data_IF_925709992814
#
_entry.id   IF_925709992814
#
_cell.length_a   1.000
_cell.length_b   1.000
_cell.length_c   1.000
_cell.angle_alpha   90.00
_cell.angle_beta   90.00
_cell.angle_gamma   90.00
#
_symmetry.space_group_name_H-M   'P 1'
#
loop_
_entity.id
_entity.type
_entity.pdbx_description
1 polymer ?
#
# COMPACT_ATOMS: atom_id res chain seq x y z
N UNK A 1 -2.84 -23.44 -32.61
CA UNK A 1 -2.82 -22.08 -33.53
C UNK A 1 -2.34 -22.38 -34.54
N UNK A 2 -3.10 -22.74 -35.61
CA UNK A 2 -3.27 -23.23 -36.99
C UNK A 2 -2.27 -22.04 -37.96
N UNK A 3 -1.16 -22.20 -38.11
CA UNK A 3 -0.38 -21.66 -39.03
C UNK A 3 -0.47 -21.96 -40.64
N UNK A 4 -1.05 -21.59 -41.21
CA UNK A 4 -1.35 -22.27 -42.92
C UNK A 4 -0.31 -21.33 -43.51
N UNK A 5 0.47 -21.87 -44.34
CA UNK A 5 1.55 -21.44 -45.25
C UNK A 5 0.63 -21.76 -47.16
N UNK A 6 0.98 -21.26 -47.44
CA UNK A 6 0.22 -21.11 -49.10
C UNK A 6 1.44 -20.53 -50.25
N UNK A 7 1.70 -21.59 -50.82
CA UNK A 7 2.47 -21.03 -51.73
C UNK A 7 1.96 -20.99 -53.21
N UNK A 8 1.67 -20.08 -54.04
CA UNK A 8 1.06 -19.76 -55.28
C UNK A 8 1.10 -20.51 -56.43
N UNK A 9 2.70 -20.63 -56.48
CA UNK A 9 3.28 -21.47 -57.46
C UNK A 9 3.33 -22.87 -57.65
N UNK A 10 2.85 -23.50 -56.67
CA UNK A 10 2.43 -25.03 -56.66
C UNK A 10 1.37 -25.78 -56.03
N UNK A 11 0.14 -24.90 -55.98
CA UNK A 11 -1.30 -25.22 -55.48
C UNK A 11 -1.18 -26.30 -54.35
N UNK A 12 -0.49 -26.10 -53.30
CA UNK A 12 -0.01 -26.87 -52.42
C UNK A 12 -0.28 -26.36 -50.60
N UNK A 13 -0.75 -26.34 -49.70
CA UNK A 13 -1.36 -26.22 -48.64
C UNK A 13 -0.52 -26.85 -47.40
N UNK A 14 0.22 -26.24 -46.38
CA UNK A 14 0.67 -26.81 -45.17
C UNK A 14 -0.49 -26.28 -43.83
N UNK A 15 -0.71 -27.21 -43.14
CA UNK A 15 -1.21 -27.15 -42.10
C UNK A 15 -0.46 -27.78 -41.19
N UNK A 16 -0.51 -26.88 -39.57
CA UNK A 16 -0.06 -27.81 -38.35
C UNK A 16 -0.71 -28.03 -37.61
N UNK A 17 -0.81 -29.39 -37.20
CA UNK A 17 -1.56 -29.89 -35.87
C UNK A 17 -0.19 -30.39 -35.14
N UNK A 18 -0.27 -30.32 -33.56
CA UNK A 18 0.27 -31.10 -32.68
C UNK A 18 -0.36 -32.98 -32.72
N UNK A 19 0.42 -33.85 -33.70
CA UNK A 19 0.91 -35.13 -33.24
C UNK A 19 1.76 -36.15 -34.61
N UNK A 20 2.45 -35.90 -34.40
CA UNK A 20 3.34 -36.92 -34.71
C UNK A 20 3.36 -37.50 -36.51
N UNK A 21 4.37 -36.69 -37.26
CA UNK A 21 5.77 -37.22 -37.86
C UNK A 21 6.44 -36.08 -38.57
N UNK A 22 8.08 -36.29 -38.41
CA UNK A 22 8.73 -35.58 -38.49
C UNK A 22 9.62 -36.42 -40.09
N UNK A 23 8.98 -35.27 -41.11
CA UNK A 23 10.21 -35.33 -41.97
C UNK A 23 11.52 -35.24 -42.01
N UNK A 24 12.04 -36.17 -41.77
CA UNK A 24 13.90 -35.94 -42.02
C UNK A 24 13.92 -36.23 -43.67
N UNK A 25 14.60 -35.69 -44.24
CA UNK A 25 15.27 -35.56 -45.30
C UNK A 25 16.01 -34.70 -45.84
N UNK A 26 16.96 -34.84 -46.62
CA UNK A 26 18.64 -34.49 -46.96
C UNK A 26 18.47 -33.22 -48.11
N UNK A 27 17.01 -33.26 -48.49
CA UNK A 27 16.08 -32.31 -49.94
C UNK A 27 15.47 -31.28 -49.22
N UNK A 28 15.34 -31.05 -48.20
CA UNK A 28 14.75 -29.68 -47.38
C UNK A 28 15.07 -28.60 -47.02
N UNK A 29 15.97 -27.65 -47.80
CA UNK A 29 16.41 -26.53 -47.03
C UNK A 29 15.22 -25.35 -46.53
N UNK A 30 15.35 -25.57 -45.41
CA UNK A 30 14.51 -24.23 -44.61
C UNK A 30 14.94 -22.82 -44.80
N UNK A 31 14.28 -22.20 -45.65
CA UNK A 31 14.70 -21.19 -46.03
C UNK A 31 13.76 -19.75 -45.29
N UNK A 32 14.17 -19.30 -44.13
CA UNK A 32 13.95 -18.12 -43.56
C UNK A 32 14.85 -17.66 -42.04
N UNK A 33 14.48 -16.67 -41.72
CA UNK A 33 15.32 -16.23 -40.70
C UNK A 33 15.47 -17.15 -39.05
N UNK A 34 15.50 -18.10 -39.12
CA UNK A 34 15.18 -19.05 -37.49
C UNK A 34 15.23 -18.31 -35.96
N UNK A 35 14.35 -18.25 -35.14
CA UNK A 35 14.48 -17.71 -33.80
C UNK A 35 15.46 -18.54 -32.87
N UNK A 36 16.22 -17.84 -32.68
CA UNK A 36 16.87 -17.98 -31.30
C UNK A 36 16.85 -19.00 -30.27
N UNK A 37 17.35 -20.28 -30.15
CA UNK A 37 16.00 -20.92 -29.30
C UNK A 37 17.09 -20.05 -27.47
N UNK A 38 16.15 -20.66 -26.92
CA UNK A 38 16.65 -19.95 -25.43
C UNK A 38 16.70 -21.12 -24.74
N UNK A 39 17.92 -21.37 -24.08
CA UNK A 39 18.98 -22.70 -24.03
C UNK A 39 18.15 -22.85 -22.20
N UNK A 40 18.51 -23.90 -21.54
CA UNK A 40 18.29 -24.16 -20.14
C UNK A 40 18.89 -23.48 -19.22
N UNK A 41 20.33 -22.89 -19.80
CA UNK A 41 20.83 -22.08 -18.95
C UNK A 41 19.91 -21.05 -19.13
N UNK A 42 20.31 -20.38 -19.98
CA UNK A 42 19.23 -19.03 -20.40
C UNK A 42 17.76 -18.89 -19.92
N UNK A 43 17.14 -20.14 -19.65
CA UNK A 43 16.24 -19.95 -18.74
C UNK A 43 16.15 -19.65 -17.43
N UNK A 44 17.40 -20.48 -17.07
CA UNK A 44 18.30 -20.78 -15.64
C UNK A 44 18.56 -19.15 -15.27
N UNK A 45 18.98 -18.24 -15.64
CA UNK A 45 19.91 -17.17 -15.84
C UNK A 45 18.79 -16.06 -15.48
N UNK A 46 17.38 -16.28 -16.97
CA UNK A 46 17.29 -14.78 -17.18
C UNK A 46 15.78 -15.24 -15.91
N UNK A 47 15.35 -16.66 -15.26
CA UNK A 47 14.79 -16.64 -13.91
C UNK A 47 15.46 -15.76 -12.80
N UNK A 48 16.49 -16.18 -12.39
CA UNK A 48 17.64 -16.35 -11.56
C UNK A 48 16.88 -14.22 -11.79
N UNK A 49 17.34 -13.70 -12.10
CA UNK A 49 17.41 -12.41 -12.43
C UNK A 49 16.26 -11.89 -12.43
N UNK A 50 15.20 -12.31 -12.45
CA UNK A 50 14.08 -11.97 -13.28
C UNK A 50 13.35 -12.20 -11.11
N UNK A 51 13.67 -13.13 -10.50
CA UNK A 51 13.66 -13.46 -8.93
C UNK A 51 14.23 -11.72 -8.40
N UNK A 52 15.25 -11.37 -8.50
CA UNK A 52 16.06 -9.78 -8.23
C UNK A 52 15.37 -9.00 -8.82
N UNK A 53 14.03 -8.97 -9.14
CA UNK A 53 13.13 -7.77 -10.17
C UNK A 53 14.10 -6.90 -11.09
N UNK A 54 14.81 -7.32 -12.06
CA UNK A 54 15.72 -6.97 -12.81
C UNK A 54 14.85 -6.71 -13.69
N UNK A 55 14.65 -5.25 -14.00
CA UNK A 55 13.75 -5.18 -15.64
C UNK A 55 14.04 -5.71 -17.15
N UNK A 56 13.65 -6.39 -17.90
CA UNK A 56 13.52 -7.43 -18.67
C UNK A 56 14.84 -6.76 -19.17
N UNK A 57 14.54 -5.76 -20.30
CA UNK A 57 15.75 -5.03 -20.87
C UNK A 57 17.08 -4.98 -20.38
N UNK A 58 17.49 -4.55 -18.48
CA UNK A 58 18.44 -5.06 -17.81
C UNK A 58 19.30 -6.52 -17.64
N UNK A 59 17.86 -7.86 -18.22
CA UNK A 59 18.28 -9.14 -18.42
C UNK A 59 18.82 -9.52 -19.44
N UNK A 60 18.48 -8.55 -20.58
CA UNK A 60 19.06 -8.95 -22.23
C UNK A 60 20.29 -8.19 -21.97
N UNK A 61 20.30 -7.35 -21.40
CA UNK A 61 21.82 -6.95 -21.47
C UNK A 61 22.74 -7.70 -20.29
N UNK A 62 22.66 -8.15 -19.42
CA UNK A 62 23.23 -8.50 -18.43
C UNK A 62 23.72 -10.15 -19.43
N UNK A 63 22.58 -10.26 -19.93
CA UNK A 63 22.79 -12.37 -20.69
C UNK A 63 23.65 -12.28 -21.51
N UNK A 64 24.01 -10.56 -22.34
CA UNK A 64 25.18 -10.56 -23.55
C UNK A 64 26.70 -10.35 -22.78
N UNK A 65 26.90 -9.80 -21.49
CA UNK A 65 27.81 -9.78 -21.24
C UNK A 65 28.36 -10.77 -19.90
N UNK A 66 27.43 -11.69 -19.91
CA UNK A 66 28.04 -12.91 -18.64
C UNK A 66 29.11 -13.48 -19.33
N UNK A 67 30.07 -13.90 -18.60
CA UNK A 67 30.44 -14.90 -18.63
C UNK A 67 30.16 -16.72 -19.04
N UNK A 68 29.35 -16.79 -18.16
CA UNK A 68 28.74 -18.35 -18.01
C UNK A 68 27.88 -18.98 -18.69
N UNK A 69 26.99 -17.57 -19.94
CA UNK A 69 26.56 -18.31 -20.63
C UNK A 69 26.90 -17.90 -21.95
N UNK A 70 27.34 -19.51 -22.91
CA UNK A 70 27.52 -19.62 -23.91
C UNK A 70 26.62 -18.60 -25.11
N UNK A 71 26.86 -17.66 -25.85
CA UNK A 71 25.88 -17.36 -26.69
C UNK A 71 25.76 -19.01 -28.27
N UNK A 72 24.49 -19.16 -28.25
CA UNK A 72 23.83 -19.89 -29.53
C UNK A 72 24.44 -19.79 -30.82
N UNK A 73 24.51 -21.08 -31.40
CA UNK A 73 25.12 -20.76 -33.07
C UNK A 73 24.31 -19.79 -33.60
N UNK A 74 22.72 -19.34 -33.55
CA UNK A 74 22.19 -17.85 -33.67
C UNK A 74 22.14 -16.88 -33.08
N UNK A 75 23.04 -16.80 -32.24
CA UNK A 75 23.27 -15.50 -31.12
C UNK A 75 22.61 -15.41 -29.83
N UNK A 76 22.31 -14.41 -29.55
CA UNK A 76 21.53 -13.87 -28.37
C UNK A 76 19.98 -13.94 -28.60
N UNK A 77 19.12 -14.28 -27.44
CA UNK A 77 17.47 -14.12 -27.77
C UNK A 77 17.36 -12.02 -27.33
N UNK A 78 16.33 -12.09 -28.49
CA UNK A 78 16.26 -10.77 -28.40
C UNK A 78 15.79 -10.43 -27.28
N UNK A 79 15.18 -8.83 -27.09
CA UNK A 79 14.82 -8.29 -25.62
C UNK A 79 13.00 -9.25 -25.70
N UNK A 80 12.21 -9.17 -26.72
CA UNK A 80 10.89 -9.76 -26.57
C UNK A 80 11.03 -10.93 -26.59
N UNK A 81 11.69 -11.78 -26.65
CA UNK A 81 11.97 -13.40 -26.61
C UNK A 81 12.20 -13.62 -25.02
N UNK A 82 12.91 -12.40 -24.54
CA UNK A 82 13.58 -12.66 -22.71
C UNK A 82 12.18 -12.64 -22.27
N UNK A 83 11.66 -10.89 -22.60
CA UNK A 83 10.23 -10.40 -21.68
C UNK A 83 9.44 -11.64 -21.70
N UNK A 84 9.08 -12.24 -22.85
CA UNK A 84 8.07 -13.49 -23.19
C UNK A 84 8.79 -14.99 -22.21
N UNK A 85 10.27 -15.05 -22.38
CA UNK A 85 10.56 -15.99 -21.69
C UNK A 85 10.26 -15.80 -20.30
N UNK A 86 10.55 -14.68 -19.41
CA UNK A 86 10.00 -14.30 -18.20
C UNK A 86 8.75 -14.70 -17.98
N UNK A 87 8.00 -13.76 -18.41
CA UNK A 87 6.76 -13.97 -18.39
C UNK A 87 5.89 -15.90 -18.29
N UNK A 88 7.15 -16.74 -19.15
CA UNK A 88 6.37 -18.06 -19.08
C UNK A 88 6.98 -18.61 -17.74
N UNK A 89 8.33 -18.16 -17.74
CA UNK A 89 8.67 -18.88 -16.25
C UNK A 89 8.05 -18.45 -15.23
N UNK A 90 7.43 -17.39 -14.81
CA UNK A 90 6.38 -16.98 -13.93
C UNK A 90 5.66 -18.05 -13.94
N UNK A 91 4.75 -17.93 -15.14
CA UNK A 91 3.64 -19.07 -14.96
C UNK A 91 4.00 -20.34 -14.52
N UNK A 92 5.11 -20.66 -15.05
CA UNK A 92 5.15 -22.09 -14.90
C UNK A 92 5.83 -22.37 -13.05
N UNK A 93 6.64 -21.38 -12.41
CA UNK A 93 7.34 -21.87 -10.88
C UNK A 93 6.02 -21.96 -10.19
N UNK A 94 4.73 -21.46 -10.53
CA UNK A 94 3.21 -21.18 -9.49
C UNK A 94 3.61 -19.74 -9.38
N UNK A 95 3.34 -18.97 -9.87
CA UNK A 95 3.84 -17.30 -9.59
C UNK A 95 3.50 -17.17 -8.27
N UNK A 96 4.27 -16.88 -7.13
CA UNK A 96 4.25 -16.41 -5.91
C UNK A 96 3.35 -15.01 -5.84
N UNK A 97 3.38 -14.20 -6.97
CA UNK A 97 2.51 -13.02 -7.43
C UNK A 97 1.45 -13.81 -8.12
N UNK A 98 1.04 -14.51 -8.02
CA UNK A 98 -0.06 -14.78 -8.33
C UNK A 98 -1.74 -14.51 -7.35
N UNK A 99 -2.50 -14.40 -7.82
CA UNK A 99 -3.96 -14.21 -6.44
C UNK A 99 -4.12 -15.88 -6.43
N UNK A 100 -3.47 -16.70 -6.97
CA UNK A 100 -3.82 -18.42 -6.31
C UNK A 100 -2.77 -18.48 -4.74
N UNK A 101 -1.61 -17.79 -5.64
CA UNK A 101 -0.38 -18.03 -4.21
C UNK A 101 -0.78 -17.11 -2.89
N UNK A 102 -1.23 -15.36 -3.60
CA UNK A 102 -2.02 -15.08 -2.59
C UNK A 102 -2.92 -15.83 -1.72
N UNK A 103 -3.96 -17.10 -2.33
CA UNK A 103 -5.47 -17.33 -1.77
C UNK A 103 -4.77 -18.69 -0.75
N UNK A 104 -3.83 -18.85 -1.51
CA UNK A 104 -3.01 -20.28 -0.72
C UNK A 104 -2.26 -19.83 0.47
N UNK A 105 -1.86 -18.50 0.55
CA UNK A 105 -1.12 -18.26 1.74
C UNK A 105 -2.44 -17.61 3.22
N UNK A 106 -3.39 -17.15 2.33
CA UNK A 106 -4.76 -16.65 3.24
C UNK A 106 -5.25 -17.62 3.71
N UNK A 107 -5.44 -19.06 3.05
CA UNK A 107 -6.10 -20.53 3.54
C UNK A 107 -5.13 -20.87 4.62
N UNK A 108 -4.08 -20.74 4.16
CA UNK A 108 -2.59 -21.23 5.46
C UNK A 108 -2.95 -20.77 6.86
N UNK A 109 -2.98 -19.59 6.55
CA UNK A 109 -3.05 -18.45 7.47
C UNK A 109 -4.30 -18.18 8.26
N UNK A 110 -5.10 -18.95 8.51
CA UNK A 110 -6.77 -18.49 8.28
C UNK A 110 -6.47 -18.49 10.03
N UNK A 111 -7.80 -17.45 10.28
CA UNK A 111 -7.77 -17.56 11.77
C UNK A 111 -8.25 -18.74 12.51
N UNK A 112 -7.75 -19.15 13.72
CA UNK A 112 -7.89 -20.56 14.46
C UNK A 112 -8.48 -19.63 15.84
N UNK A 113 -9.50 -19.86 16.32
CA UNK A 113 -9.96 -19.31 17.47
C UNK A 113 -9.12 -20.33 18.55
N UNK A 114 -8.45 -21.18 18.64
CA UNK A 114 -7.57 -22.29 19.38
C UNK A 114 -6.43 -22.11 19.38
N UNK A 115 -5.61 -21.40 18.39
CA UNK A 115 -4.34 -21.38 18.02
C UNK A 115 -3.48 -20.64 18.92
N UNK A 116 -2.51 -20.34 18.48
CA UNK A 116 -1.23 -19.66 19.60
C UNK A 116 -1.94 -18.06 19.22
N UNK A 117 -1.83 -17.15 20.39
CA UNK A 117 -2.32 -15.93 20.67
C UNK A 117 -1.00 -15.01 20.03
N UNK A 118 -0.11 -15.04 19.73
CA UNK A 118 1.20 -14.28 19.06
C UNK A 118 1.25 -14.73 16.99
N UNK A 119 0.84 -15.89 16.66
CA UNK A 119 1.04 -16.54 15.58
C UNK A 119 -0.09 -15.35 14.65
N UNK A 120 0.29 -14.38 13.68
CA UNK A 120 -0.18 -13.68 12.57
C UNK A 120 -1.45 -14.56 11.68
N UNK A 121 -2.23 -14.07 11.51
CA UNK A 121 -3.32 -14.71 10.92
C UNK A 121 -3.85 -14.17 9.63
N UNK A 122 -4.62 -14.23 8.49
CA UNK A 122 -4.90 -13.26 7.28
C UNK A 122 -6.79 -13.61 7.35
N UNK A 123 -7.43 -12.08 7.33
CA UNK A 123 -8.77 -12.16 7.55
C UNK A 123 -9.34 -11.41 6.52
N UNK A 124 -10.05 -11.03 5.98
CA UNK A 124 -10.59 -10.01 5.15
C UNK A 124 -12.48 -10.02 5.23
N UNK A 125 -12.63 -8.65 4.58
CA UNK A 125 -14.34 -8.27 4.37
C UNK A 125 -15.24 -9.27 4.13
N UNK A 126 -14.86 -10.81 3.06
CA UNK A 126 -15.81 -11.40 2.92
C UNK A 126 -15.12 -12.81 3.33
N UNK A 127 -16.10 -13.63 3.53
CA UNK A 127 -16.08 -14.78 3.66
C UNK A 127 -16.02 -16.27 2.82
N UNK A 128 -15.65 -16.96 2.63
CA UNK A 128 -15.70 -18.01 1.86
C UNK A 128 -17.09 -19.00 2.44
N UNK A 129 -17.68 -19.83 1.97
CA UNK A 129 -18.04 -20.56 2.58
C UNK A 129 -17.72 -21.83 3.67
N UNK A 130 -16.20 -21.61 3.29
CA UNK A 130 -15.46 -22.32 4.26
C UNK A 130 -14.84 -21.68 5.59
N UNK A 131 -15.32 -20.40 5.40
CA UNK A 131 -15.07 -19.66 6.47
C UNK A 131 -13.13 -18.49 6.44
N UNK A 132 -13.08 -19.10 5.26
CA UNK A 132 -11.60 -18.34 4.84
C UNK A 132 -12.64 -17.14 4.48
N UNK A 133 -11.09 -16.01 4.74
CA UNK A 133 -11.31 -14.59 3.69
C UNK A 133 -10.81 -14.98 2.13
N UNK A 134 -11.87 -14.43 1.71
CA UNK A 134 -12.19 -14.12 -0.16
C UNK A 134 -10.70 -12.70 -0.81
N UNK A 135 -10.12 -13.87 -1.39
CA UNK A 135 -9.02 -12.55 -2.28
C UNK A 135 -9.65 -11.96 -3.40
N UNK A 136 -9.87 -11.19 -3.80
CA UNK A 136 -10.53 -10.23 -4.69
C UNK A 136 -9.69 -9.88 -5.57
N UNK A 137 -10.01 -9.48 -7.16
CA UNK A 137 -8.94 -9.40 -7.88
C UNK A 137 -8.54 -7.99 -8.12
N UNK A 138 -8.92 -7.02 -7.20
CA UNK A 138 -8.32 -5.67 -7.06
C UNK A 138 -8.94 -4.77 -7.92
N UNK A 139 -10.05 -5.29 -8.81
CA UNK A 139 -10.66 -4.26 -10.32
C UNK A 139 -12.02 -3.66 -9.20
N UNK A 140 -12.40 -2.17 -9.67
CA UNK A 140 -13.45 -1.70 -8.85
C UNK A 140 -14.72 -2.58 -8.54
N UNK A 141 -15.12 -3.34 -8.98
CA UNK A 141 -16.23 -4.20 -8.62
C UNK A 141 -15.57 -5.81 -7.93
N UNK A 142 -14.57 -5.70 -7.69
CA UNK A 142 -13.79 -7.34 -7.10
C UNK A 142 -12.33 -6.98 -5.98
N UNK A 143 -12.78 -5.60 -5.27
CA UNK A 143 -11.88 -5.54 -4.45
C UNK A 143 -10.36 -6.20 -3.78
N UNK A 144 -9.58 -6.25 -3.97
CA UNK A 144 -8.63 -6.58 -3.36
C UNK A 144 -8.68 -6.14 -1.46
N UNK A 145 -9.06 -6.76 -0.59
CA UNK A 145 -8.58 -6.47 1.01
C UNK A 145 -8.34 -7.83 1.73
N UNK A 146 -7.38 -7.56 2.22
CA UNK A 146 -6.16 -8.80 3.34
C UNK A 146 -5.93 -7.93 4.47
N UNK A 147 -6.52 -8.16 5.61
CA UNK A 147 -5.93 -8.07 6.89
C UNK A 147 -5.38 -9.28 7.42
N UNK A 148 -4.23 -8.30 8.03
CA UNK A 148 -3.31 -9.48 8.89
C UNK A 148 -3.27 -8.93 10.58
N UNK A 149 -3.32 -10.12 11.41
CA UNK A 149 -3.41 -9.54 12.97
C UNK A 149 -3.09 -10.75 13.50
N UNK A 150 -3.23 -10.53 14.78
CA UNK A 150 -2.70 -12.07 15.45
C UNK A 150 -4.24 -11.32 16.79
N UNK A 151 -4.37 -12.89 17.46
CA UNK A 151 -5.50 -12.95 18.72
C UNK A 151 -4.69 -12.02 19.50
N UNK A 152 -3.56 -11.90 20.06
CA UNK A 152 -3.14 -10.97 21.19
C UNK A 152 -3.12 -9.48 20.77
N UNK A 153 -2.97 -8.95 19.21
CA UNK A 153 -3.04 -7.57 18.92
C UNK A 153 -4.83 -7.20 19.10
N UNK A 154 -5.69 -8.26 18.73
CA UNK A 154 -7.09 -8.36 18.61
C UNK A 154 -7.53 -7.97 20.30
N UNK A 155 -7.34 -9.01 20.99
CA UNK A 155 -7.43 -8.74 22.34
C UNK A 155 -6.98 -7.58 23.10
N UNK A 156 -5.56 -7.42 22.81
CA UNK A 156 -5.15 -5.81 23.29
C UNK A 156 -5.99 -4.88 22.70
N UNK A 157 -6.43 -4.74 21.37
CA UNK A 157 -6.92 -3.68 20.70
C UNK A 157 -8.63 -3.55 21.63
N UNK A 158 -9.09 -4.55 22.39
CA UNK A 158 -10.68 -4.83 22.45
C UNK A 158 -9.97 -3.67 24.40
N UNK A 159 -9.27 -4.63 24.78
CA UNK A 159 -9.03 -3.75 26.07
C UNK A 159 -8.79 -2.28 25.99
N UNK A 160 -7.51 -1.78 24.80
CA UNK A 160 -7.49 -0.51 24.63
C UNK A 160 -9.34 0.56 24.45
N UNK A 161 -9.87 -0.48 23.62
CA UNK A 161 -11.16 0.17 23.35
C UNK A 161 -12.18 0.16 24.49
N UNK A 162 -12.10 -0.22 25.62
CA UNK A 162 -12.80 -0.41 26.48
C UNK A 162 -13.61 1.64 27.21
N UNK A 163 -14.94 1.02 27.37
CA UNK A 163 -15.69 2.43 27.20
C UNK A 163 -15.08 3.20 28.61
N UNK A 164 -13.88 2.89 29.95
CA UNK A 164 -13.75 3.05 30.90
C UNK A 164 -12.26 4.52 30.57
N UNK A 165 -12.16 4.25 29.47
CA UNK A 165 -11.10 5.29 28.46
C UNK A 165 -10.97 6.13 27.68
N UNK A 166 -10.72 7.66 27.57
CA UNK A 166 -10.58 7.71 26.16
C UNK A 166 -10.01 7.11 24.91
N UNK A 167 -10.20 6.97 23.97
CA UNK A 167 -10.44 5.74 22.79
C UNK A 167 -9.73 6.41 21.59
N UNK A 168 -8.45 6.65 21.36
CA UNK A 168 -7.69 6.99 19.84
C UNK A 168 -7.56 6.06 18.91
N UNK A 169 -8.18 6.04 18.14
CA UNK A 169 -7.73 4.91 16.91
C UNK A 169 -7.09 5.64 15.78
N UNK A 170 -6.00 4.95 15.33
CA UNK A 170 -5.47 5.71 14.42
C UNK A 170 -5.09 4.99 12.81
N UNK A 171 -5.22 5.18 11.81
CA UNK A 171 -4.87 4.95 10.57
C UNK A 171 -4.23 5.40 9.72
N UNK A 172 -3.13 4.90 8.95
CA UNK A 172 -1.94 5.55 7.89
C UNK A 172 -1.77 4.57 6.93
N UNK A 173 -2.08 5.05 5.20
CA UNK A 173 -1.87 4.46 4.23
C UNK A 173 -0.29 4.81 3.85
N UNK A 174 0.35 3.76 3.93
CA UNK A 174 1.85 3.49 3.50
C UNK A 174 2.21 2.91 2.27
N UNK A 175 3.08 2.92 1.18
CA UNK A 175 3.20 2.57 -0.13
C UNK A 175 4.14 2.18 -0.08
N UNK A 176 4.60 1.49 -1.21
CA UNK A 176 5.94 0.88 -1.50
C UNK A 176 6.64 -0.07 -0.66
N UNK A 177 5.50 -1.24 -0.41
CA UNK A 177 5.42 -2.55 0.33
C UNK A 177 5.55 -3.49 -0.89
N UNK A 178 4.78 -3.18 -2.05
CA UNK A 178 4.75 -4.26 -3.05
C UNK A 178 5.11 -3.98 -4.44
N UNK A 179 5.22 -4.60 -5.66
CA UNK A 179 5.81 -4.64 -6.50
C UNK A 179 4.74 -3.69 -7.35
N UNK A 180 3.53 -4.50 -6.94
CA UNK A 180 2.11 -4.22 -7.74
C UNK A 180 2.14 -2.42 -7.22
N UNK A 181 2.18 -2.05 -6.10
CA UNK A 181 1.76 -0.62 -5.39
C UNK A 181 0.78 -0.59 -4.99
N UNK A 182 0.10 -1.84 -4.21
CA UNK A 182 -0.54 -1.66 -3.67
C UNK A 182 -0.50 -0.84 -1.95
N UNK A 183 -1.01 -0.19 -1.92
CA UNK A 183 -1.32 0.49 -0.43
C UNK A 183 -1.48 -0.63 0.63
N UNK A 184 -0.73 -0.07 1.54
CA UNK A 184 -0.76 -1.02 2.81
C UNK A 184 -1.40 0.41 4.00
N UNK A 185 -2.55 -0.30 4.49
CA UNK A 185 -3.32 0.90 6.10
C UNK A 185 -2.55 -0.47 6.47
N UNK A 186 -2.19 0.55 7.74
CA UNK A 186 -1.57 -0.02 9.35
C UNK A 186 -2.73 0.66 9.74
N UNK A 187 -3.17 -0.07 11.02
CA UNK A 187 -4.30 0.81 11.99
C UNK A 187 -3.82 -0.17 13.22
N UNK A 188 -4.32 0.86 14.46
CA UNK A 188 -3.98 0.32 16.02
C UNK A 188 -4.31 1.58 16.75
N UNK A 189 -4.32 1.67 18.31
CA UNK A 189 -4.93 2.58 19.23
C UNK A 189 -3.37 2.92 19.78
N UNK A 190 -3.74 3.99 20.20
CA UNK A 190 -2.86 4.76 21.53
C UNK A 190 -3.82 5.53 22.77
N UNK A 191 -3.31 4.96 23.77
CA UNK A 191 -3.08 5.35 25.29
C UNK A 191 -2.87 7.08 25.60
N UNK A 192 -3.29 7.18 26.97
CA UNK A 192 -2.26 8.27 27.48
C UNK A 192 -1.26 8.34 27.84
N UNK A 193 -0.36 6.90 27.74
CA UNK A 193 1.12 6.89 27.93
C UNK A 193 1.62 7.29 26.19
N UNK A 194 0.88 7.44 25.69
CA UNK A 194 1.10 7.63 24.36
C UNK A 194 1.73 6.22 23.36
N UNK A 195 1.48 5.22 24.06
CA UNK A 195 2.23 4.06 23.52
C UNK A 195 1.56 3.26 22.00
N UNK A 196 1.79 3.06 21.35
CA UNK A 196 1.09 2.20 20.43
C UNK A 196 0.78 1.07 19.74
N UNK A 197 -0.50 0.83 19.81
CA UNK A 197 -0.76 -0.23 19.69
C UNK A 197 -1.72 -0.89 18.60
N UNK A 198 -0.38 -1.66 17.80
CA UNK A 198 -0.93 -2.27 16.72
C UNK A 198 -2.03 -3.13 16.70
N UNK A 199 -3.03 -2.67 15.67
CA UNK A 199 -4.87 -3.84 15.52
C UNK A 199 -4.09 -4.64 14.62
N UNK A 200 -4.28 -4.13 13.14
CA UNK A 200 -4.16 -4.79 12.29
C UNK A 200 -3.01 -3.83 10.72
N UNK A 201 -3.00 -4.68 9.91
CA UNK A 201 -2.06 -4.50 8.86
C UNK A 201 -3.02 -4.75 7.63
N UNK A 202 -3.90 -3.71 6.65
CA UNK A 202 -4.11 -4.21 5.40
C UNK A 202 -3.75 -3.64 4.04
N UNK A 203 -3.81 -5.22 3.46
CA UNK A 203 -3.14 -4.82 2.16
C UNK A 203 -4.18 -4.68 1.20
N UNK A 204 -4.61 -3.46 0.59
CA UNK A 204 -5.43 -3.14 -0.70
C UNK A 204 -5.34 -2.50 -1.68
N UNK A 205 -6.20 -3.03 -2.79
CA UNK A 205 -5.87 -2.10 -4.04
C UNK A 205 -6.28 -1.10 -4.28
N UNK A 206 -7.08 -0.64 -3.52
CA UNK A 206 -7.60 1.43 -3.92
C UNK A 206 -7.38 1.87 -2.31
N UNK A 207 -7.54 3.03 -2.85
CA UNK A 207 -7.55 4.05 -1.64
C UNK A 207 -8.87 4.96 -1.38
N UNK A 208 -10.09 3.81 -2.21
CA UNK A 208 -11.29 4.69 -1.60
C UNK A 208 -11.70 4.47 -0.73
N UNK A 209 -13.32 5.34 -0.31
CA UNK A 209 -13.54 5.01 1.20
C UNK A 209 -14.45 3.77 1.34
N UNK A 210 -14.77 2.99 -0.13
CA UNK A 210 -15.34 2.09 0.11
C UNK A 210 -14.37 0.58 0.75
N UNK A 211 -12.75 0.97 0.27
CA UNK A 211 -12.06 0.09 0.93
C UNK A 211 -11.74 0.24 1.97
N UNK A 212 -11.12 1.73 2.61
CA UNK A 212 -11.62 1.50 4.06
C UNK A 212 -12.67 1.08 4.80
N UNK A 213 -13.93 1.10 4.65
CA UNK A 213 -15.05 0.82 5.12
C UNK A 213 -14.47 -0.62 5.66
N UNK A 214 -14.62 -1.45 3.95
CA UNK A 214 -13.70 -2.65 3.92
C UNK A 214 -13.27 -3.29 5.03
N UNK A 215 -12.10 -2.49 5.11
CA UNK A 215 -11.16 -2.83 6.68
C UNK A 215 -11.59 -2.49 7.71
N UNK A 216 -12.06 -1.59 7.88
CA UNK A 216 -12.75 -1.17 9.28
C UNK A 216 -13.92 -2.13 9.76
N UNK A 217 -14.67 -2.71 9.07
CA UNK A 217 -15.63 -3.61 9.08
C UNK A 217 -15.09 -5.23 9.32
N UNK A 218 -14.08 -5.37 8.41
CA UNK A 218 -12.94 -7.00 8.41
C UNK A 218 -12.96 -7.25 9.82
N UNK A 219 -12.15 -5.34 10.48
CA UNK A 219 -11.76 -5.23 12.27
C UNK A 219 -12.55 -5.70 13.29
N UNK A 220 -14.10 -5.07 12.89
CA UNK A 220 -14.75 -5.14 13.89
C UNK A 220 -15.58 -6.70 13.86
N UNK A 221 -15.77 -7.24 12.49
CA UNK A 221 -16.02 -8.82 12.68
C UNK A 221 -15.10 -9.71 13.45
N UNK A 222 -13.60 -9.41 13.19
CA UNK A 222 -12.64 -9.91 13.75
C UNK A 222 -12.86 -9.46 15.04
N UNK A 223 -12.53 -8.88 15.81
CA UNK A 223 -13.18 -8.11 17.08
C UNK A 223 -14.16 -9.22 17.90
N UNK A 224 -15.50 -9.42 17.15
CA UNK A 224 -16.39 -10.12 17.54
C UNK A 224 -16.05 -11.79 17.50
N UNK A 225 -15.70 -12.27 16.61
CA UNK A 225 -15.23 -13.68 16.19
C UNK A 225 -13.94 -13.80 17.54
N UNK A 226 -13.30 -13.12 18.07
CA UNK A 226 -12.54 -13.15 19.47
C UNK A 226 -13.58 -12.90 20.41
N UNK A 227 -14.06 -12.31 20.70
CA UNK A 227 -14.60 -11.63 21.89
C UNK A 227 -16.28 -11.30 21.81
N UNK A 228 -17.08 -12.57 21.30
CA UNK A 228 -18.60 -11.74 21.22
C UNK A 228 -19.31 -10.61 21.58
N UNK A 229 -19.17 -10.79 22.89
CA UNK A 229 -19.00 -9.79 23.33
C UNK A 229 -19.20 -8.33 23.23
N UNK A 230 -17.41 -7.95 22.81
CA UNK A 230 -16.61 -6.85 22.92
C UNK A 230 -17.38 -6.15 21.94
N UNK A 231 -17.60 -4.56 22.42
CA UNK A 231 -18.07 -3.66 21.80
C UNK A 231 -16.57 -2.76 21.57
N UNK A 232 -16.30 -2.09 20.18
CA UNK A 232 -15.41 -1.00 20.30
C UNK A 232 -16.02 0.35 20.23
N UNK A 233 -15.43 0.80 21.23
CA UNK A 233 -16.30 2.35 21.79
C UNK A 233 -14.44 3.38 21.49
N UNK A 234 -14.80 4.30 20.06
CA UNK A 234 -13.88 4.68 19.63
C UNK A 234 -14.38 6.70 19.84
N UNK A 235 -13.93 7.50 20.72
CA UNK A 235 -14.11 8.74 20.74
C UNK A 235 -13.22 9.15 19.99
N UNK A 236 -12.06 9.22 19.05
CA UNK A 236 -11.31 9.83 18.52
C UNK A 236 -10.54 8.87 17.13
N UNK A 237 -10.89 9.54 15.60
CA UNK A 237 -9.90 9.08 15.15
C UNK A 237 -8.94 9.41 14.50
N UNK A 238 -7.53 9.54 14.04
CA UNK A 238 -6.45 10.32 13.53
C UNK A 238 -5.97 9.77 12.58
N UNK A 239 -5.83 10.71 11.58
CA UNK A 239 -5.35 10.54 10.03
C UNK A 239 -5.40 11.46 9.48
N UNK A 240 -5.18 11.37 8.05
CA UNK A 240 -4.48 11.88 6.98
C UNK A 240 -5.61 13.16 6.39
N UNK A 241 -5.35 13.96 5.89
CA UNK A 241 -5.86 14.94 5.12
C UNK A 241 -6.72 14.07 3.57
N UNK A 242 -7.71 13.21 3.86
CA UNK A 242 -8.09 12.28 2.68
C UNK A 242 -9.83 11.92 3.05
N UNK A 243 -9.80 12.55 2.12
CA UNK A 243 -11.34 12.47 2.14
C UNK A 243 -12.24 10.80 2.25
N UNK A 244 -11.66 9.68 0.91
CA UNK A 244 -11.25 8.82 1.37
C UNK A 244 -11.44 7.83 2.50
N UNK A 245 -10.83 8.41 3.42
CA UNK A 245 -10.67 7.83 4.86
C UNK A 245 -11.34 8.73 5.88
N UNK A 246 -11.40 9.28 5.65
CA UNK A 246 -12.78 10.25 6.65
C UNK A 246 -14.05 9.78 6.40
N UNK A 247 -14.28 9.59 4.97
CA UNK A 247 -15.79 8.90 4.40
C UNK A 247 -15.69 7.67 5.01
N UNK A 248 -14.61 6.80 4.35
CA UNK A 248 -14.59 5.07 4.97
C UNK A 248 -14.67 5.10 6.66
N UNK A 249 -14.47 5.88 7.64
CA UNK A 249 -14.46 5.82 8.60
C UNK A 249 -16.17 6.17 9.47
N UNK A 250 -16.94 7.05 8.21
CA UNK A 250 -18.37 7.71 8.71
C UNK A 250 -19.30 6.66 8.53
N UNK A 251 -19.02 5.63 7.69
CA UNK A 251 -19.59 4.27 7.06
C UNK A 251 -19.72 2.87 7.77
N UNK A 252 -18.91 3.05 8.79
CA UNK A 252 -19.04 2.06 10.07
C UNK A 252 -19.17 2.52 10.98
N UNK A 253 -20.33 1.48 12.10
CA UNK A 253 -21.26 2.22 13.33
C UNK A 253 -19.96 2.59 14.20
N UNK A 254 -18.75 1.90 14.58
CA UNK A 254 -18.26 1.77 15.78
C UNK A 254 -17.13 3.21 15.43
N UNK A 255 -17.10 4.02 14.22
CA UNK A 255 -15.99 4.74 14.24
C UNK A 255 -17.01 6.20 13.94
N UNK A 256 -18.42 6.12 13.35
CA UNK A 256 -18.91 7.15 12.94
C UNK A 256 -19.41 8.13 13.53
N UNK A 257 -19.49 8.30 14.51
CA UNK A 257 -19.65 9.05 15.78
C UNK A 257 -18.18 9.70 16.19
N UNK A 258 -16.87 9.34 15.65
CA UNK A 258 -15.34 9.04 16.19
C UNK A 258 -15.20 10.86 15.39
N UNK A 259 -14.79 11.59 16.61
CA UNK A 259 -13.82 12.56 16.39
C UNK A 259 -12.33 12.46 14.98
N UNK A 260 -12.83 12.79 13.96
CA UNK A 260 -12.04 13.07 12.95
C UNK A 260 -10.77 14.21 13.25
N UNK A 261 -9.84 13.94 13.91
CA UNK A 261 -8.45 14.67 14.35
C UNK A 261 -7.47 14.38 13.22
N UNK A 262 -6.84 15.77 12.47
CA UNK A 262 -5.99 15.93 11.82
C UNK A 262 -4.61 15.59 12.47
N UNK A 263 -3.67 14.73 11.71
CA UNK A 263 -2.69 14.52 12.40
C UNK A 263 -1.59 15.72 11.88
N UNK A 264 -1.37 16.23 13.29
CA UNK A 264 0.23 17.50 13.35
C UNK A 264 1.19 17.04 12.36
N UNK A 265 1.72 15.95 11.89
CA UNK A 265 2.62 15.43 11.36
C UNK A 265 2.35 16.18 9.98
N UNK A 266 1.25 15.48 9.34
CA UNK A 266 0.75 15.50 8.08
C UNK A 266 0.35 17.23 7.89
N UNK A 267 -0.18 17.82 8.54
CA UNK A 267 0.17 19.20 8.45
C UNK A 267 1.31 20.29 8.15
N UNK A 268 2.22 19.58 9.06
CA UNK A 268 3.50 20.43 9.29
C UNK A 268 4.22 20.18 7.77
N UNK A 269 4.23 18.51 7.67
CA UNK A 269 4.46 18.16 6.05
C UNK A 269 4.50 18.69 4.95
N UNK A 270 2.75 18.89 5.05
CA UNK A 270 2.23 19.84 3.18
C UNK A 270 2.56 21.07 3.26
N UNK A 271 2.27 21.88 4.72
CA UNK A 271 2.90 23.02 4.72
C UNK A 271 4.90 23.21 4.49
N UNK A 272 5.31 22.72 5.18
CA UNK A 272 7.00 22.91 4.44
C UNK A 272 6.99 22.35 2.80
N UNK A 273 6.26 21.25 2.21
CA UNK A 273 6.12 21.37 1.16
C UNK A 273 5.68 22.83 0.50
N UNK A 274 4.81 23.48 0.51
CA UNK A 274 3.78 24.35 0.47
C UNK A 274 4.69 25.59 0.80
N UNK A 275 5.93 25.92 1.33
CA UNK A 275 6.66 27.33 1.82
C UNK A 275 7.67 27.01 1.66
N UNK A 276 8.29 25.71 1.21
CA UNK A 276 9.67 25.70 0.52
C UNK A 276 10.52 26.46 -0.32
N UNK A 277 9.94 27.29 -1.15
CA UNK A 277 9.92 28.58 -2.22
C UNK A 277 10.28 30.24 -1.41
N UNK A 278 9.90 29.65 -0.47
CA UNK A 278 9.74 31.12 0.41
C UNK A 278 11.07 31.48 1.02
N UNK A 279 10.98 32.74 1.58
CA UNK A 279 12.31 33.49 1.73
C UNK A 279 12.21 32.20 3.89
N UNK A 280 13.51 32.09 4.38
CA UNK A 280 13.90 31.42 5.47
C UNK A 280 12.85 32.12 6.41
N UNK A 281 12.66 33.67 6.58
CA UNK A 281 11.75 34.50 7.65
C UNK A 281 10.97 34.39 7.09
N UNK A 282 10.09 34.03 6.22
CA UNK A 282 8.74 34.02 6.07
C UNK A 282 8.16 32.37 6.46
N UNK A 283 9.03 31.39 6.21
CA UNK A 283 8.75 30.54 6.55
C UNK A 283 8.83 30.43 8.31
N UNK A 284 10.11 30.75 9.17
CA UNK A 284 10.08 31.09 10.44
C UNK A 284 8.53 31.42 10.85
N UNK A 285 8.17 32.80 10.24
CA UNK A 285 6.92 33.21 10.85
C UNK A 285 5.66 32.14 10.56
N UNK A 286 5.93 31.27 9.31
CA UNK A 286 4.29 30.52 8.88
C UNK A 286 4.80 29.29 10.34
N UNK A 287 5.56 28.67 10.37
CA UNK A 287 5.86 27.66 11.50
C UNK A 287 5.55 28.46 12.93
N UNK A 288 6.07 29.58 13.14
CA UNK A 288 5.59 29.58 13.96
C UNK A 288 4.35 30.37 14.52
N UNK A 289 3.74 30.58 13.73
CA UNK A 289 1.92 30.63 14.09
C UNK A 289 1.24 29.63 14.13
N UNK A 290 1.82 28.48 12.75
CA UNK A 290 1.27 27.12 13.27
C UNK A 290 1.36 26.77 14.74
N UNK A 291 2.80 26.92 15.14
CA UNK A 291 2.71 26.02 16.67
C UNK A 291 2.00 27.11 17.90
N UNK A 292 1.75 28.03 17.29
CA UNK A 292 0.99 29.21 18.68
C UNK A 292 -0.74 28.14 18.39
N UNK A 293 -1.07 28.03 17.00
CA UNK A 293 -2.15 27.87 17.02
C UNK A 293 -2.40 26.58 17.76
N UNK A 294 -1.69 25.42 17.12
CA UNK A 294 -1.71 23.99 17.74
C UNK A 294 -1.44 23.71 19.36
N UNK A 295 -0.98 24.51 20.04
CA UNK A 295 -1.24 24.24 21.23
C UNK A 295 -1.84 25.36 22.09
N UNK A 296 -2.56 25.93 21.80
CA UNK A 296 -3.48 26.69 22.27
C UNK A 296 -4.68 25.49 23.34
N UNK A 297 -4.84 25.88 24.35
CA UNK A 297 -5.43 24.98 25.08
C UNK A 297 -6.97 24.79 25.42
N UNK A 298 -8.00 25.42 24.72
CA UNK A 298 -9.11 25.75 24.56
C UNK A 298 -9.56 26.67 23.35
N UNK A 299 -10.91 26.08 22.71
CA UNK A 299 -11.66 26.79 21.61
C UNK A 299 -11.47 28.44 21.42
N UNK A 300 -11.83 28.94 22.92
CA UNK A 300 -11.61 30.56 22.78
C UNK A 300 -10.41 31.08 22.45
N UNK A 301 -8.92 30.69 23.15
CA UNK A 301 -7.67 30.84 23.10
C UNK A 301 -7.13 30.42 21.30
N UNK A 302 -7.86 29.32 20.85
CA UNK A 302 -7.77 28.81 19.86
C UNK A 302 -8.62 29.93 18.50
N UNK A 303 -9.12 30.31 18.21
CA UNK A 303 -9.75 31.82 17.82
C UNK A 303 -8.97 32.85 17.54
N UNK A 304 -8.76 33.41 19.37
CA UNK A 304 -8.02 34.59 19.12
C UNK A 304 -6.60 34.01 18.49
N UNK A 305 -6.25 33.11 19.08
CA UNK A 305 -4.59 32.88 18.45
C UNK A 305 -4.60 32.75 16.74
N UNK A 306 -5.72 32.34 15.92
CA UNK A 306 -6.08 32.01 15.32
C UNK A 306 -6.35 33.29 14.48
N UNK A 307 -6.60 34.09 14.66
CA UNK A 307 -7.48 35.48 13.71
C UNK A 307 -6.08 36.50 14.19
N UNK A 308 -4.99 36.46 15.08
CA UNK A 308 -3.98 36.96 15.05
C UNK A 308 -2.70 36.97 14.12
N UNK A 309 -2.81 35.08 14.20
CA UNK A 309 -1.61 34.73 13.43
C UNK A 309 -2.16 35.29 12.00
N UNK A 310 -3.36 34.60 11.63
CA UNK A 310 -3.38 35.00 9.83
C UNK A 310 -3.64 36.75 9.88
N UNK A 311 -4.07 37.60 10.61
CA UNK A 311 -3.63 38.49 10.38
C UNK A 311 -2.73 39.34 10.09
N UNK A 312 -1.58 38.41 10.98
CA UNK A 312 -0.03 38.80 10.95
C UNK A 312 0.60 38.48 9.43
N UNK A 313 -0.03 37.21 8.89
CA UNK A 313 0.78 36.72 7.81
C UNK A 313 0.13 37.43 6.45
N UNK A 314 -1.37 38.07 6.48
CA UNK A 314 -1.68 38.87 5.40
C UNK A 314 -1.48 40.18 5.52
N UNK A 315 -0.22 40.84 6.27
CA UNK A 315 0.67 41.85 6.23
C UNK A 315 1.94 41.34 5.44
N UNK A 316 2.52 40.44 5.14
CA UNK A 316 3.43 39.63 4.38
C UNK A 316 2.86 39.48 2.72
N UNK A 317 3.21 40.31 1.50
CA UNK A 317 2.20 40.22 0.59
C UNK A 317 2.86 38.76 -0.06
N UNK A 318 4.08 38.05 0.43
CA UNK A 318 4.82 37.20 -0.08
C UNK A 318 3.85 35.77 0.57
N UNK A 319 3.03 35.83 1.38
CA UNK A 319 2.76 35.28 2.11
C UNK A 319 0.85 34.87 1.50
N UNK A 320 0.44 35.33 0.76
CA UNK A 320 -0.70 35.71 0.29
C UNK A 320 -1.32 34.65 -0.14
N UNK A 321 -0.78 33.69 -1.07
CA UNK A 321 -1.11 32.32 -1.61
C UNK A 321 -1.58 31.25 -0.21
N UNK A 322 -0.50 31.28 0.15
CA UNK A 322 0.17 30.64 1.14
C UNK A 322 -0.84 30.38 2.68
N UNK A 323 -1.64 31.91 2.63
CA UNK A 323 -2.75 32.24 3.58
C UNK A 323 -3.91 31.62 3.02
N UNK A 324 -4.73 31.86 1.76
CA UNK A 324 -5.66 31.26 1.06
C UNK A 324 -5.82 30.19 1.45
N UNK A 325 -4.39 29.16 1.10
CA UNK A 325 -4.27 27.65 1.28
C UNK A 325 -3.90 27.06 2.32
N UNK A 326 -4.14 27.61 3.77
CA UNK A 326 -3.69 27.31 4.50
C UNK A 326 -5.05 27.24 5.64
N UNK A 327 -5.70 28.70 5.15
CA UNK A 327 -7.21 29.09 5.68
C UNK A 327 -8.26 28.07 5.17
N UNK A 328 -7.77 27.93 3.76
CA UNK A 328 -8.94 26.86 3.07
C UNK A 328 -9.19 25.04 3.57
N UNK A 329 -7.44 25.07 3.61
CA UNK A 329 -7.18 23.43 4.08
C UNK A 329 -7.24 23.45 5.57
N UNK A 330 -6.84 24.23 6.28
CA UNK A 330 -6.73 23.43 7.49
C UNK A 330 -7.14 24.21 8.87
N UNK A 331 -8.02 25.34 8.44
CA UNK A 331 -8.77 26.06 9.03
C UNK A 331 -10.04 26.06 8.63
N UNK A 332 -10.31 25.87 7.92
CA UNK A 332 -11.93 26.13 7.49
C UNK A 332 -12.82 24.95 6.80
N UNK A 333 -11.76 23.79 6.57
CA UNK A 333 -12.27 22.75 6.18
C UNK A 333 -12.50 21.01 6.88
N UNK A 334 -12.93 20.25 6.97
CA UNK A 334 -13.26 19.09 7.48
C UNK A 334 -12.10 18.58 8.85
N UNK A 335 -10.83 19.23 7.77
CA UNK A 335 -9.64 18.94 8.84
C UNK A 335 -9.26 20.22 9.64
N UNK A 336 -9.79 20.22 10.31
CA UNK A 336 -9.50 21.64 10.97
C UNK A 336 -8.72 20.99 12.85
N UNK A 337 -8.93 20.25 12.54
CA UNK A 337 -8.83 19.37 14.03
C UNK A 337 -7.25 18.89 14.48
N UNK A 338 -6.39 20.05 14.24
CA UNK A 338 -5.05 19.46 14.69
C UNK A 338 -4.58 20.02 15.90
N UNK A 339 -5.61 20.47 16.71
CA UNK A 339 -4.52 21.07 18.07
C UNK A 339 -5.20 20.24 18.94
N UNK A 340 -3.98 20.86 20.26
CA UNK A 340 -3.90 19.62 20.84
C UNK A 340 -4.80 19.49 22.06
N UNK A 341 -5.71 20.44 22.08
CA UNK A 341 -7.02 20.95 23.09
C UNK A 341 -8.09 19.76 22.88
N UNK A 342 -8.18 19.32 21.38
CA UNK A 342 -8.83 18.25 21.28
C UNK A 342 -8.80 16.60 21.80
N UNK A 343 -7.72 16.53 22.35
CA UNK A 343 -7.39 15.01 23.26
C UNK A 343 -7.04 15.21 24.39
N UNK A 344 -6.92 14.44 25.11
CA UNK A 344 -6.99 14.73 26.66
C UNK A 344 -5.51 14.68 26.87
N UNK A 345 -5.24 15.14 28.17
CA UNK A 345 -3.66 15.11 28.76
C UNK A 345 -3.26 14.31 28.34
N UNK A 346 -2.24 13.63 28.45
CA UNK A 346 -1.08 12.84 27.62
C UNK A 346 -1.41 11.81 26.95
N UNK A 347 -2.83 11.81 25.62
CA UNK A 347 -2.77 11.32 24.32
C UNK A 347 -2.10 12.02 23.67
N UNK A 348 -1.80 11.01 22.65
CA UNK A 348 -1.21 11.22 21.08
C UNK A 348 -1.96 12.84 20.63
N UNK A 349 -0.93 13.76 20.58
CA UNK A 349 -1.15 15.09 20.27
C UNK A 349 -1.01 14.88 18.66
N UNK A 350 -0.27 13.64 17.75
CA UNK A 350 0.08 13.41 16.51
C UNK A 350 0.14 12.01 16.16
N UNK A 351 0.27 11.55 14.65
CA UNK A 351 0.17 10.21 13.90
C UNK A 351 1.15 9.86 14.59
N UNK A 352 2.45 9.91 14.97
CA UNK A 352 3.54 9.96 14.94
C UNK A 352 4.29 8.47 15.00
N UNK A 353 2.71 8.19 16.46
CA UNK A 353 3.02 6.11 16.21
C UNK A 353 2.84 5.13 15.24
N UNK A 354 1.54 5.21 14.51
CA UNK A 354 2.02 4.90 13.33
C UNK A 354 2.66 5.22 11.91
N UNK A 355 3.20 6.57 11.93
CA UNK A 355 4.34 7.30 11.11
C UNK A 355 5.48 6.14 11.20
N UNK A 356 5.84 6.37 13.21
CA UNK A 356 7.13 5.54 13.30
C UNK A 356 7.03 3.95 13.11
N UNK A 357 5.90 3.23 12.96
CA UNK A 357 5.52 1.74 12.65
C UNK A 357 5.80 1.51 11.05
N UNK A 358 4.89 2.53 10.41
CA UNK A 358 5.31 2.59 8.78
C UNK A 358 6.86 2.67 8.54
N UNK A 359 7.40 3.34 9.31
CA UNK A 359 8.92 3.54 9.01
C UNK A 359 9.51 2.79 9.20
N UNK A 360 9.17 1.69 10.29
CA UNK A 360 9.78 0.69 10.66
C UNK A 360 9.60 -0.82 9.96
N UNK A 361 8.19 -1.02 9.47
CA UNK A 361 7.87 -1.75 8.35
C UNK A 361 8.71 -1.45 6.72
N UNK A 362 8.85 -0.32 6.57
CA UNK A 362 9.40 -0.02 5.09
C UNK A 362 10.98 -0.32 5.48
N UNK A 363 11.42 -0.56 6.80
CA UNK A 363 13.15 -0.62 6.98
C UNK A 363 12.92 -2.26 7.12
N UNK A 364 12.20 -2.84 7.64
CA UNK A 364 12.39 -4.06 7.59
C UNK A 364 12.39 -5.04 6.22
N UNK A 365 11.50 -4.58 5.62
CA UNK A 365 10.98 -5.09 4.03
C UNK A 365 12.07 -4.59 3.26
N UNK A 366 13.27 -3.58 3.51
CA UNK A 366 14.09 -3.16 2.48
C UNK A 366 13.68 -2.53 1.61
N UNK A 367 12.80 -2.17 2.00
CA UNK A 367 11.44 -1.11 0.85
C UNK A 367 12.14 0.46 1.37
N UNK A 368 13.08 0.59 1.49
CA UNK A 368 13.73 2.51 1.58
C UNK A 368 13.79 2.86 0.48
N UNK A 369 13.32 4.54 0.85
CA UNK A 369 13.32 5.20 -0.40
C UNK A 369 15.10 6.13 -0.17
N UNK A 370 15.70 5.39 -1.27
CA UNK A 370 16.84 6.08 -1.49
C UNK A 370 16.39 7.42 -1.78
N UNK A 371 16.91 8.34 -0.88
CA UNK A 371 17.03 9.98 -1.01
C UNK A 371 18.02 9.75 -2.10
N UNK A 372 18.39 9.56 -3.53
CA UNK A 372 18.95 10.08 -4.85
C UNK A 372 19.13 12.06 -4.77
N UNK A 373 19.58 12.67 -3.81
CA UNK A 373 20.02 13.72 -4.20
C UNK A 373 20.24 13.84 -5.73
N UNK A 374 19.49 14.88 -6.66
CA UNK A 374 19.27 15.05 -8.05
C UNK A 374 20.85 15.92 -8.05
N UNK A 375 22.23 14.94 -8.68
CA UNK A 375 23.63 15.25 -8.67
C UNK A 375 22.84 16.53 -9.82
#
# INVERSE_FOLDING_TARGET
MWKIWICAAAKQWHVYHNAIDHIRGESVQCQGPHRVVITAEMKKFILQQDECSIPPMRIHSNLRHTSDIIESTRGFPTLLQVTNCAKYLRMLQGTKNSINAVKEIVQKNAFDPTGNLTRAFCFGHRESASGHAVVGKGTDADSFVVGVSSRALVEASIEYASGSRFTLFHADATFKLSDLGYPVITCGFSDASRSYQLAAIFIVSRRTAKEYAMCLEAFVRLVKQVRPTATLSIDAVMGDAEDAQLNGFQQVSEFGNATYLMCFFHVLYNVRKRTKHLAPEHRKAVMNGIIRIHYTDNMTSYYTEKDEVVASWRKIPELEVFVKYFTEQWLDSRYWRWQVFHTPIGYATTNNPCETFNAVLKKYTGRRRYHMQRL
#
